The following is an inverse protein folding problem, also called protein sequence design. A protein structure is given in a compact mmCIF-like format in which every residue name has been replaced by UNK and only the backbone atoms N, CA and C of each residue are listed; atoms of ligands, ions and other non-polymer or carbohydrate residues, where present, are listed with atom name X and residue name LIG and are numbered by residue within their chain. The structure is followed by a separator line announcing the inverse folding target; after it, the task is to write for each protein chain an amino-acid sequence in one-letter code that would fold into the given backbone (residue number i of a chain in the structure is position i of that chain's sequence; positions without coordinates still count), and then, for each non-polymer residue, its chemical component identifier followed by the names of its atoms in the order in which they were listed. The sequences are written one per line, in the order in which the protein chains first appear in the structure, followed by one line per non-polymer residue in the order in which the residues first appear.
data_IF_932527841732
#
_entry.id   IF_932527841732
#
_cell.length_a   1.000
_cell.length_b   1.000
_cell.length_c   1.000
_cell.angle_alpha   90.00
_cell.angle_beta   90.00
_cell.angle_gamma   90.00
#
_symmetry.space_group_name_H-M   'P 1'
#
loop_
_entity.id
_entity.type
_entity.pdbx_description
1 polymer ?
#
# COMPACT_ATOMS: atom_id res chain seq x y z
N UNK A 1 -0.16 -68.54 -52.22
CA UNK A 1 -1.25 -68.14 -51.04
C UNK A 1 -0.66 -67.00 -50.53
N UNK A 2 -1.00 -66.20 -50.91
CA UNK A 2 -0.49 -64.53 -50.40
C UNK A 2 -1.27 -64.52 -48.64
N UNK A 3 0.04 -64.14 -48.14
CA UNK A 3 -0.33 -63.62 -46.61
C UNK A 3 -0.33 -62.26 -46.96
N UNK A 4 -1.57 -61.53 -46.09
CA UNK A 4 -1.89 -59.86 -45.61
C UNK A 4 -0.86 -59.80 -44.63
N UNK A 5 -0.05 -58.56 -44.46
CA UNK A 5 0.64 -57.91 -43.75
C UNK A 5 -0.61 -57.27 -42.99
N UNK A 6 -1.23 -56.90 -41.90
CA UNK A 6 -1.77 -56.21 -41.27
C UNK A 6 -0.60 -55.39 -40.59
N UNK A 7 -0.45 -54.04 -41.14
CA UNK A 7 0.09 -53.06 -40.44
C UNK A 7 -0.69 -52.31 -39.31
N UNK A 8 -0.93 -52.42 -38.19
CA UNK A 8 -1.36 -51.56 -37.21
C UNK A 8 -0.53 -50.87 -36.69
N UNK A 9 -1.72 -49.16 -37.33
CA UNK A 9 -0.73 -47.67 -36.72
C UNK A 9 -1.15 -47.41 -35.41
N UNK A 10 -0.28 -47.81 -34.51
CA UNK A 10 -0.30 -47.22 -33.82
C UNK A 10 -0.18 -45.48 -33.82
N UNK A 11 -1.04 -45.15 -32.97
CA UNK A 11 -1.45 -43.84 -32.82
C UNK A 11 -0.75 -43.33 -31.74
N UNK A 12 0.58 -42.85 -31.21
CA UNK A 12 0.49 -42.21 -30.04
C UNK A 12 -0.45 -41.14 -29.50
N UNK A 13 -1.43 -41.42 -28.73
CA UNK A 13 -1.63 -40.47 -27.94
C UNK A 13 -1.07 -39.64 -27.05
N UNK A 14 -0.57 -38.13 -27.54
CA UNK A 14 0.11 -37.17 -26.79
C UNK A 14 -0.65 -36.79 -26.67
N UNK A 15 -0.82 -36.93 -24.98
CA UNK A 15 -1.11 -36.07 -24.14
C UNK A 15 -0.15 -35.11 -24.03
N UNK A 16 -1.31 -34.03 -24.29
CA UNK A 16 -0.75 -32.36 -24.28
C UNK A 16 -0.80 -31.91 -23.17
N UNK A 17 0.53 -31.95 -22.33
CA UNK A 17 0.64 -31.54 -20.96
C UNK A 17 -0.27 -29.79 -21.25
N UNK A 18 -1.11 -29.55 -20.68
CA UNK A 18 -1.76 -28.05 -20.12
C UNK A 18 -1.03 -27.49 -19.17
N UNK A 19 0.15 -27.69 -19.11
CA UNK A 19 1.49 -26.67 -18.44
C UNK A 19 1.65 -25.32 -19.39
N UNK A 20 0.66 -24.24 -19.66
CA UNK A 20 0.97 -23.16 -20.66
C UNK A 20 -0.17 -21.99 -20.47
N UNK A 21 -0.40 -21.92 -19.32
CA UNK A 21 -0.84 -20.65 -18.50
C UNK A 21 -0.15 -20.06 -17.29
N UNK A 22 0.96 -19.80 -17.58
CA UNK A 22 1.52 -19.07 -16.43
C UNK A 22 2.67 -17.95 -16.78
N UNK A 23 2.86 -17.90 -18.39
CA UNK A 23 3.92 -16.65 -18.97
C UNK A 23 3.49 -15.18 -19.36
N UNK A 24 2.35 -14.75 -19.42
CA UNK A 24 2.27 -13.62 -20.23
C UNK A 24 0.93 -12.76 -19.08
N UNK A 25 0.91 -12.82 -17.96
CA UNK A 25 0.28 -12.24 -17.00
C UNK A 25 0.82 -10.66 -17.48
N UNK A 26 0.26 -9.62 -17.83
CA UNK A 26 1.07 -8.42 -17.52
C UNK A 26 0.66 -8.22 -15.64
N UNK A 27 2.10 -7.75 -15.24
CA UNK A 27 2.02 -7.35 -13.83
C UNK A 27 1.33 -6.63 -13.84
N UNK A 28 0.04 -6.29 -12.52
CA UNK A 28 -0.89 -5.05 -12.58
C UNK A 28 0.19 -4.18 -12.07
N UNK A 29 0.50 -2.89 -13.08
CA UNK A 29 1.26 -1.69 -12.87
C UNK A 29 0.19 -0.93 -11.26
N UNK A 30 -0.16 -1.80 -10.61
CA UNK A 30 -0.82 -0.73 -9.28
C UNK A 30 -0.07 -0.63 -8.23
N UNK A 31 0.00 1.21 -8.54
CA UNK A 31 0.78 1.98 -7.89
C UNK A 31 0.32 2.45 -6.74
N UNK A 32 1.15 2.30 -5.29
CA UNK A 32 0.64 2.70 -3.87
C UNK A 32 0.47 4.74 -4.79
N UNK A 33 -0.36 5.32 -3.70
CA UNK A 33 -0.52 6.78 -4.29
C UNK A 33 0.74 7.28 -4.59
N UNK A 34 1.72 7.27 -3.85
CA UNK A 34 3.11 7.87 -3.77
C UNK A 34 4.19 7.54 -5.30
N UNK A 35 3.52 6.74 -6.14
CA UNK A 35 3.90 6.37 -7.10
C UNK A 35 3.28 6.73 -8.85
N UNK A 36 1.91 8.00 -8.29
CA UNK A 36 1.83 8.79 -9.72
C UNK A 36 0.50 8.09 -10.21
N UNK A 37 -0.02 7.36 -9.68
CA UNK A 37 -1.49 6.77 -10.16
C UNK A 37 -2.53 7.43 -8.87
N UNK A 38 -2.89 9.28 -9.16
CA UNK A 38 -3.92 9.97 -8.96
C UNK A 38 -4.92 10.45 -9.97
N UNK A 39 -4.62 10.30 -11.22
CA UNK A 39 -6.11 10.57 -12.20
C UNK A 39 -6.81 9.54 -12.31
N UNK A 40 -8.30 10.39 -11.73
CA UNK A 40 -9.39 9.67 -11.24
C UNK A 40 -10.02 8.70 -12.20
N UNK A 41 -9.46 9.80 -13.58
CA UNK A 41 -10.18 9.13 -14.96
C UNK A 41 -9.71 7.73 -15.37
N UNK A 42 -7.95 8.15 -15.15
CA UNK A 42 -7.38 6.99 -15.66
C UNK A 42 -7.71 5.70 -14.45
N UNK A 43 -7.52 6.20 -13.34
CA UNK A 43 -8.36 5.39 -11.95
C UNK A 43 -9.61 4.48 -12.36
N UNK A 44 -10.33 5.41 -12.31
CA UNK A 44 -11.87 5.10 -12.79
C UNK A 44 -12.13 3.72 -14.04
N UNK A 45 -11.48 3.86 -15.33
CA UNK A 45 -11.12 3.21 -16.59
C UNK A 45 -10.08 1.94 -16.12
N UNK A 46 -8.93 1.74 -15.32
CA UNK A 46 -8.86 0.75 -14.76
C UNK A 46 -9.24 0.14 -13.57
N UNK A 47 -10.26 0.76 -12.83
CA UNK A 47 -11.02 0.20 -11.98
C UNK A 47 -11.98 -0.67 -12.74
N UNK A 48 -12.86 -0.01 -13.88
CA UNK A 48 -13.78 -1.22 -14.92
C UNK A 48 -13.33 -2.34 -15.25
N UNK A 49 -12.01 -2.00 -15.95
CA UNK A 49 -10.88 -2.74 -16.53
C UNK A 49 -10.61 -4.42 -15.18
N UNK A 50 -10.10 -4.19 -14.48
CA UNK A 50 -9.47 -5.00 -13.48
C UNK A 50 -10.90 -5.51 -12.46
N UNK A 51 -11.74 -4.82 -12.07
CA UNK A 51 -12.97 -5.46 -11.64
C UNK A 51 -13.91 -6.57 -12.68
N UNK A 52 -13.75 -6.11 -14.09
CA UNK A 52 -13.81 -7.12 -15.01
C UNK A 52 -12.80 -8.34 -15.38
N UNK A 53 -11.61 -8.04 -14.60
CA UNK A 53 -10.90 -9.31 -14.82
C UNK A 53 -10.85 -10.26 -13.32
N UNK A 54 -11.11 -9.71 -12.38
CA UNK A 54 -11.83 -10.21 -10.77
C UNK A 54 -13.00 -11.26 -11.05
N UNK A 55 -13.62 -10.66 -12.01
CA UNK A 55 -15.04 -11.65 -11.81
C UNK A 55 -15.13 -13.23 -12.80
N UNK A 56 -13.67 -13.19 -13.05
CA UNK A 56 -13.22 -14.35 -13.72
C UNK A 56 -13.31 -16.00 -12.67
N UNK A 57 -13.79 -16.90 -12.56
CA UNK A 57 -14.35 -17.87 -11.75
C UNK A 57 -12.95 -18.58 -11.28
N UNK A 58 -11.64 -17.93 -11.68
CA UNK A 58 -10.15 -18.15 -11.39
C UNK A 58 -9.30 -17.32 -11.26
N UNK A 59 -9.94 -15.93 -10.63
CA UNK A 59 -8.71 -14.88 -10.71
C UNK A 59 -7.84 -14.89 -9.97
N UNK A 60 -6.34 -15.60 -10.76
CA UNK A 60 -5.44 -15.10 -9.20
C UNK A 60 -5.46 -13.87 -8.28
N UNK A 61 -5.03 -14.56 -7.13
CA UNK A 61 -4.77 -13.82 -5.62
C UNK A 61 -4.31 -12.16 -6.17
N UNK A 62 -2.94 -12.44 -7.03
CA UNK A 62 -2.04 -11.33 -7.25
C UNK A 62 -3.23 -9.95 -8.16
N UNK A 63 -4.35 -10.60 -8.96
CA UNK A 63 -5.66 -10.15 -10.11
C UNK A 63 -6.79 -9.47 -8.26
N UNK A 64 -6.37 -9.82 -8.13
CA UNK A 64 -7.24 -9.75 -6.36
C UNK A 64 -7.38 -8.85 -6.39
N UNK A 65 -5.96 -8.85 -5.50
CA UNK A 65 -4.77 -7.42 -4.75
C UNK A 65 -4.80 -5.96 -5.66
N UNK A 66 -4.78 -6.19 -6.64
CA UNK A 66 -4.57 -5.38 -7.93
C UNK A 66 -5.56 -4.62 -8.34
N UNK A 67 -6.86 -5.72 -7.88
CA UNK A 67 -7.85 -4.94 -7.99
C UNK A 67 -8.41 -4.01 -6.64
N UNK A 68 -8.39 -4.69 -5.43
CA UNK A 68 -8.11 -4.33 -4.16
C UNK A 68 -7.87 -2.43 -4.14
N UNK A 69 -6.79 -3.12 -4.48
CA UNK A 69 -5.72 -1.32 -4.60
C UNK A 69 -6.32 -0.66 -5.26
N UNK A 70 -6.67 -1.17 -6.69
CA UNK A 70 -7.25 -0.12 -7.74
C UNK A 70 -8.22 0.67 -7.36
N UNK A 71 -9.50 -0.43 -6.74
CA UNK A 71 -11.15 0.44 -6.50
C UNK A 71 -10.46 1.50 -4.98
N UNK A 72 -9.48 1.14 -3.94
CA UNK A 72 -9.27 2.15 -2.84
C UNK A 72 -8.53 3.12 -3.43
N UNK A 73 -7.74 3.38 -4.15
CA UNK A 73 -7.20 4.53 -4.71
C UNK A 73 -8.17 5.44 -5.99
N UNK A 74 -9.01 4.99 -6.60
CA UNK A 74 -10.01 5.70 -6.95
C UNK A 74 -10.97 5.46 -6.59
N UNK A 75 -11.25 5.20 -5.26
CA UNK A 75 -12.39 5.70 -4.08
C UNK A 75 -11.37 7.11 -3.59
N UNK A 76 -10.27 6.79 -2.73
CA UNK A 76 -9.68 8.03 -2.68
C UNK A 76 -9.46 9.38 -3.48
N UNK A 77 -9.24 8.91 -4.30
CA UNK A 77 -8.89 10.05 -5.45
C UNK A 77 -9.76 11.09 -5.88
N UNK A 78 -11.21 9.83 -5.49
CA UNK A 78 -12.77 11.19 -5.88
C UNK A 78 -13.37 11.62 -5.02
N UNK A 79 -13.05 10.86 -3.50
CA UNK A 79 -14.18 11.28 -2.47
C UNK A 79 -12.84 11.69 -1.68
N UNK A 80 -11.85 12.91 -1.71
CA UNK A 80 -10.96 13.63 -1.18
C UNK A 80 -10.47 12.98 0.04
N UNK A 81 -9.65 11.95 -0.24
CA UNK A 81 -9.02 11.16 0.26
C UNK A 81 -9.75 10.16 1.29
N UNK A 82 -11.21 9.74 1.67
CA UNK A 82 -12.26 9.64 2.41
C UNK A 82 -12.41 8.18 1.52
N UNK A 83 -13.02 7.25 2.52
CA UNK A 83 -13.39 5.65 2.11
C UNK A 83 -14.61 5.43 2.64
N UNK A 84 -16.03 6.32 1.30
CA UNK A 84 -16.81 5.87 2.28
C UNK A 84 -17.50 4.61 1.61
N UNK A 85 -18.49 4.44 2.80
CA UNK A 85 -18.91 3.34 3.48
C UNK A 85 -19.52 1.95 2.02
N UNK A 86 -20.06 2.58 1.19
CA UNK A 86 -20.22 1.80 -0.49
C UNK A 86 -19.04 0.53 -0.53
N UNK A 87 -18.04 1.87 -0.62
CA UNK A 87 -16.79 1.53 -1.08
C UNK A 87 -15.84 0.59 0.02
N UNK A 88 -16.22 0.78 1.08
CA UNK A 88 -15.67 -0.14 2.34
C UNK A 88 -16.18 -1.20 2.04
N UNK A 89 -17.43 -1.30 1.90
CA UNK A 89 -18.13 -2.71 1.74
C UNK A 89 -17.04 -3.57 0.37
N UNK A 90 -17.31 -2.66 -0.63
CA UNK A 90 -16.52 -3.50 -1.77
C UNK A 90 -15.01 -3.56 -1.43
N UNK A 91 -14.47 -3.13 -1.07
CA UNK A 91 -13.15 -3.41 -0.64
C UNK A 91 -12.68 -4.31 0.95
N UNK A 92 -13.96 -4.67 1.75
CA UNK A 92 -13.98 -5.75 2.20
C UNK A 92 -14.24 -7.13 1.84
N UNK A 93 -15.48 -6.89 0.94
CA UNK A 93 -15.54 -8.13 0.08
C UNK A 93 -14.08 -8.66 -0.73
N UNK A 94 -13.92 -7.88 -1.38
CA UNK A 94 -12.46 -8.05 -2.24
C UNK A 94 -11.17 -8.64 -0.94
N UNK A 95 -11.20 -7.89 0.17
CA UNK A 95 -10.00 -8.37 1.08
C UNK A 95 -10.34 -9.88 1.19
N UNK A 96 -12.05 -10.27 1.87
CA UNK A 96 -12.62 -11.56 2.39
C UNK A 96 -12.34 -12.55 1.10
N UNK A 97 -12.30 -12.30 -0.08
CA UNK A 97 -12.08 -13.53 -1.59
C UNK A 97 -10.82 -13.11 -1.32
N UNK A 98 -9.63 -12.25 -0.86
CA UNK A 98 -8.13 -12.58 -1.05
C UNK A 98 -7.74 -13.64 -0.52
N UNK A 99 -8.24 -13.45 1.25
CA UNK A 99 -8.13 -13.94 2.70
C UNK A 99 -8.15 -15.79 2.71
N UNK A 100 -9.57 -15.55 1.88
CA UNK A 100 -10.34 -17.28 1.27
C UNK A 100 -9.20 -17.54 0.87
N UNK A 101 -8.56 -17.20 -0.50
CA UNK A 101 -8.17 -17.93 -2.07
C UNK A 101 -6.66 -18.28 -1.25
N UNK A 102 -5.67 -17.48 -0.61
CA UNK A 102 -4.74 -17.61 0.42
C UNK A 102 -4.42 -16.65 1.59
N UNK A 103 -4.92 -17.41 2.48
CA UNK A 103 -4.68 -17.54 3.86
C UNK A 103 -3.74 -17.09 4.26
N UNK A 104 -3.53 -15.69 4.93
CA UNK A 104 -2.28 -15.46 5.18
C UNK A 104 -0.96 -14.78 4.61
N UNK A 105 -1.62 -14.71 3.43
CA UNK A 105 -0.81 -14.38 2.55
C UNK A 105 -0.26 -12.82 2.43
N UNK A 106 0.78 -12.60 1.57
CA UNK A 106 1.18 -11.13 1.44
C UNK A 106 0.37 -10.20 0.94
N UNK A 107 -0.63 -10.35 0.28
CA UNK A 107 -1.15 -9.85 -0.28
C UNK A 107 -2.74 -9.88 0.60
N UNK A 108 -3.17 -10.64 1.53
CA UNK A 108 -3.94 -10.72 2.38
C UNK A 108 -3.67 -9.96 3.77
N UNK A 109 -2.63 -9.72 4.03
CA UNK A 109 -2.10 -9.21 5.10
C UNK A 109 -1.88 -7.36 4.52
N UNK A 110 -1.58 -7.05 3.16
CA UNK A 110 -1.35 -5.68 2.87
C UNK A 110 -2.94 -5.17 2.63
N UNK A 111 -3.98 -5.69 2.15
CA UNK A 111 -5.43 -5.77 1.71
C UNK A 111 -6.19 -5.14 3.44
N UNK A 112 -5.58 -5.99 4.58
CA UNK A 112 -5.83 -6.01 5.78
C UNK A 112 -5.55 -4.57 6.54
N UNK A 113 -4.09 -4.46 5.88
CA UNK A 113 -3.13 -2.92 6.41
C UNK A 113 -4.07 -1.95 6.36
N UNK A 114 -4.57 -1.85 4.39
CA UNK A 114 -5.24 -0.61 4.25
C UNK A 114 -6.22 -0.13 4.19
N UNK A 115 -7.00 -1.34 4.79
CA UNK A 115 -8.59 -1.17 4.97
C UNK A 115 -8.73 -0.52 6.54
N UNK A 116 -7.89 -1.44 7.57
CA UNK A 116 -8.20 -1.07 8.96
C UNK A 116 -7.18 0.06 9.20
N UNK A 117 -6.03 0.50 8.44
CA UNK A 117 -5.59 1.65 8.96
C UNK A 117 -5.99 2.66 9.26
N UNK A 118 -5.60 3.42 10.30
CA UNK A 118 -4.57 3.23 11.25
C UNK A 118 -4.78 2.20 12.72
N UNK A 119 -5.65 1.20 12.37
CA UNK A 119 -5.96 0.30 13.42
C UNK A 119 -4.68 -0.67 14.09
N UNK A 120 -5.11 -0.47 15.53
CA UNK A 120 -3.99 -1.42 15.54
C UNK A 120 -3.77 -2.79 15.09
N UNK A 121 -4.95 -3.28 14.30
CA UNK A 121 -4.96 -4.54 13.42
C UNK A 121 -4.20 -3.85 11.83
N UNK A 122 -4.24 -3.16 11.78
CA UNK A 122 -3.25 -3.08 10.29
C UNK A 122 -2.16 -3.11 10.63
N UNK A 123 -1.67 -2.78 11.57
CA UNK A 123 -0.04 -2.81 11.85
C UNK A 123 0.46 -4.57 12.27
N UNK A 124 -0.09 -5.15 13.14
CA UNK A 124 -0.29 -6.41 12.89
C UNK A 124 -0.49 -7.34 11.76
N UNK A 125 -1.00 -6.92 10.68
CA UNK A 125 -1.29 -7.24 9.25
C UNK A 125 -0.34 -6.85 8.12
N UNK A 126 0.31 -5.53 8.39
CA UNK A 126 1.41 -5.44 8.20
C UNK A 126 2.75 -6.02 8.47
N UNK A 127 2.80 -6.39 9.39
CA UNK A 127 3.90 -7.36 10.04
C UNK A 127 3.80 -8.82 9.69
N UNK A 128 2.89 -9.18 9.43
CA UNK A 128 2.42 -10.45 8.67
C UNK A 128 3.02 -10.18 7.42
N UNK A 129 2.38 -9.44 6.80
CA UNK A 129 2.46 -9.12 4.97
C UNK A 129 4.25 -8.84 5.15
N UNK A 130 4.46 -8.58 6.28
CA UNK A 130 6.55 -8.33 5.60
C UNK A 130 7.13 -9.73 6.23
N UNK A 131 6.76 -9.99 7.14
CA UNK A 131 7.04 -11.86 7.29
C UNK A 131 7.05 -12.42 5.66
N UNK A 132 6.15 -12.32 5.34
CA UNK A 132 6.15 -13.02 3.45
C UNK A 132 7.08 -12.70 2.34
N UNK A 133 6.63 -11.13 2.45
CA UNK A 133 7.55 -10.31 1.70
C UNK A 133 8.33 -9.40 1.67
N UNK A 134 9.72 -9.36 2.61
CA UNK A 134 9.94 -8.69 3.04
C UNK A 134 10.76 -7.30 2.12
N UNK A 135 11.44 -7.99 1.21
CA UNK A 135 11.45 -7.22 -0.07
C UNK A 135 10.76 -6.76 -1.10
N UNK A 136 9.62 -7.01 -0.85
CA UNK A 136 8.64 -6.85 -2.12
C UNK A 136 8.19 -5.12 -2.20
N UNK A 137 8.16 -4.15 -3.03
CA UNK A 137 8.00 -3.01 -3.18
C UNK A 137 6.37 -1.94 -2.43
N UNK A 138 5.83 -2.95 -2.55
CA UNK A 138 4.59 -2.49 -1.87
C UNK A 138 4.16 -2.48 -0.73
N UNK A 139 5.87 -3.04 0.34
CA UNK A 139 5.87 -2.81 1.81
C UNK A 139 6.85 -1.36 2.07
N UNK A 140 7.41 -0.82 0.85
CA UNK A 140 8.14 0.25 1.44
C UNK A 140 7.63 1.44 2.29
N UNK A 141 6.43 1.99 0.81
CA UNK A 141 5.55 2.98 1.72
C UNK A 141 5.05 2.77 2.99
N UNK A 142 3.96 1.74 3.68
CA UNK A 142 3.53 1.15 4.44
C UNK A 142 4.59 1.19 5.80
N UNK A 143 5.97 0.04 5.58
CA UNK A 143 6.96 0.24 6.71
C UNK A 143 7.75 1.45 6.92
N UNK A 144 7.60 2.38 5.77
CA UNK A 144 8.04 3.76 6.58
C UNK A 144 6.83 4.58 7.72
N UNK A 145 5.86 4.30 6.84
CA UNK A 145 4.61 4.72 7.53
C UNK A 145 4.75 4.53 9.02
N UNK A 146 4.81 3.15 9.36
CA UNK A 146 5.00 2.46 10.56
C UNK A 146 6.36 2.94 11.47
N UNK A 147 7.07 2.88 10.71
CA UNK A 147 8.41 3.50 11.33
C UNK A 147 8.16 4.89 11.66
N UNK A 148 7.47 5.60 11.40
CA UNK A 148 7.28 6.93 11.88
C UNK A 148 6.41 6.80 12.84
N UNK A 149 5.19 5.92 12.95
CA UNK A 149 4.69 5.95 13.76
C UNK A 149 4.88 5.21 15.13
N UNK A 150 6.06 4.37 14.96
CA UNK A 150 6.88 4.32 16.01
C UNK A 150 8.33 4.77 16.66
N UNK A 151 8.01 5.91 16.03
CA UNK A 151 9.63 6.89 16.42
C UNK A 151 10.65 6.25 15.83
N UNK A 152 10.80 4.70 15.46
CA UNK A 152 12.24 4.23 15.02
C UNK A 152 13.04 4.40 13.45
N UNK A 153 13.82 5.68 14.13
CA UNK A 153 14.67 6.47 13.30
C UNK A 153 16.01 5.42 12.23
N UNK A 154 15.81 4.32 12.84
CA UNK A 154 17.06 3.18 11.72
C UNK A 154 15.88 2.52 10.78
N UNK A 155 14.40 2.55 11.16
CA UNK A 155 13.91 1.92 9.97
C UNK A 155 13.18 3.38 9.32
N UNK A 156 13.06 4.50 9.87
CA UNK A 156 12.70 5.12 9.15
C UNK A 156 13.88 5.32 8.20
N UNK A 157 14.62 5.68 8.21
CA UNK A 157 16.04 5.84 7.39
C UNK A 157 16.50 4.18 6.49
N UNK A 158 16.03 3.40 7.08
CA UNK A 158 16.04 1.96 6.20
C UNK A 158 14.91 1.84 4.94
N UNK A 159 13.56 2.69 5.22
CA UNK A 159 12.60 2.56 4.77
C UNK A 159 12.45 3.44 3.47
N UNK A 160 12.66 5.12 3.81
CA UNK A 160 13.27 5.48 3.33
C UNK A 160 14.25 6.00 2.25
N UNK A 161 15.24 4.81 1.92
CA UNK A 161 16.45 4.71 1.26
C UNK A 161 15.93 3.26 0.17
N UNK A 162 14.85 2.70 0.43
CA UNK A 162 14.24 1.13 0.06
C UNK A 162 12.98 1.71 -0.62
N UNK A 163 12.17 3.25 -0.28
CA UNK A 163 11.64 3.71 -0.97
C UNK A 163 12.26 4.13 -2.09
N UNK A 164 13.13 5.25 -2.07
CA UNK A 164 13.89 6.04 -3.38
C UNK A 164 14.05 5.36 -4.16
N UNK A 165 15.12 4.22 -3.73
CA UNK A 165 16.03 3.36 -5.01
C UNK A 165 14.96 2.23 -5.56
N UNK A 166 13.71 1.62 -4.71
CA UNK A 166 13.07 0.29 -5.54
C UNK A 166 11.53 0.91 -5.20
N UNK A 167 11.15 1.80 -4.69
CA UNK A 167 9.78 1.88 -4.38
C UNK A 167 9.05 2.73 -5.49
N UNK A 168 10.09 3.42 -6.57
CA UNK A 168 9.63 4.46 -7.79
C UNK A 168 8.36 5.37 -7.22
N UNK A 169 8.79 6.21 -6.14
CA UNK A 169 7.98 7.00 -6.27
C UNK A 169 8.04 7.98 -7.11
N UNK A 170 7.09 8.98 -7.34
CA UNK A 170 6.77 9.61 -9.05
C UNK A 170 7.93 10.96 -7.93
N UNK A 171 8.52 11.23 -9.58
CA UNK A 171 9.76 12.29 -9.29
C UNK A 171 9.32 13.85 -8.85
N UNK A 172 7.54 14.07 -9.53
CA UNK A 172 7.38 15.62 -9.52
C UNK A 172 6.75 15.54 -7.88
N UNK A 173 6.10 14.41 -7.36
CA UNK A 173 6.50 14.24 -5.73
C UNK A 173 7.22 14.30 -4.88
N UNK A 174 8.82 13.83 -5.45
CA UNK A 174 9.55 13.88 -4.93
C UNK A 174 10.03 15.23 -4.84
N UNK A 175 9.96 16.21 -5.53
CA UNK A 175 9.85 17.81 -6.66
C UNK A 175 9.58 18.61 -4.78
N UNK A 176 7.93 18.15 -5.84
CA UNK A 176 7.02 19.01 -4.58
C UNK A 176 7.27 18.86 -2.92
N UNK A 177 7.51 18.19 -2.23
CA UNK A 177 8.25 17.60 -1.26
C UNK A 177 9.77 18.59 -0.63
N UNK A 178 10.24 18.33 -1.84
CA UNK A 178 11.48 19.23 -1.54
C UNK A 178 11.11 20.59 -1.40
N UNK A 179 10.29 20.89 -2.59
CA UNK A 179 9.65 22.61 -2.19
C UNK A 179 9.01 23.01 -0.66
N UNK A 180 7.63 22.14 -0.99
CA UNK A 180 7.33 21.57 0.59
C UNK A 180 8.37 21.74 2.24
N UNK A 181 8.99 20.74 2.00
CA UNK A 181 9.95 21.32 3.01
C UNK A 181 10.99 21.94 2.92
N UNK A 182 11.77 22.71 2.21
CA UNK A 182 12.42 23.48 1.87
C UNK A 182 12.00 25.31 2.21
N UNK A 183 10.47 25.26 1.81
CA UNK A 183 9.61 26.22 2.04
C UNK A 183 9.56 26.70 3.51
N UNK A 184 9.15 25.11 4.45
CA UNK A 184 8.27 25.37 5.45
C UNK A 184 9.69 26.19 6.81
N UNK A 185 9.08 26.81 7.84
CA UNK A 185 9.48 27.70 8.82
C UNK A 185 10.63 26.43 9.74
N UNK A 186 12.32 27.15 10.05
CA UNK A 186 13.01 26.00 10.84
C UNK A 186 11.93 25.80 12.46
N UNK A 187 12.38 24.35 12.22
CA UNK A 187 11.94 24.17 13.39
C UNK A 187 10.32 23.99 13.53
N UNK A 188 9.73 24.00 12.61
CA UNK A 188 8.10 24.20 12.50
C UNK A 188 7.86 22.54 12.40
N UNK A 189 5.92 22.41 12.85
CA UNK A 189 5.70 21.01 13.04
C UNK A 189 4.68 21.07 11.44
N UNK A 190 4.99 20.43 10.21
CA UNK A 190 4.28 19.97 9.21
C UNK A 190 3.38 18.88 9.33
N UNK A 191 2.24 19.28 8.83
CA UNK A 191 0.83 18.34 9.07
C UNK A 191 0.69 17.76 7.37
N UNK A 192 0.85 16.60 7.35
CA UNK A 192 0.53 16.10 5.64
C UNK A 192 -0.40 14.88 5.99
N UNK A 193 -1.08 14.75 5.23
CA UNK A 193 -2.14 13.66 4.90
C UNK A 193 -1.81 12.55 4.16
N UNK A 194 -0.80 11.61 3.87
CA UNK A 194 -0.36 10.55 3.52
C UNK A 194 0.51 9.86 2.80
N UNK A 195 0.28 9.18 1.96
CA UNK A 195 1.31 8.54 0.89
C UNK A 195 1.88 9.49 -0.08
N UNK A 196 1.52 10.55 -0.42
CA UNK A 196 2.03 11.15 -1.45
C UNK A 196 2.86 12.05 -0.58
N UNK A 197 2.54 12.44 0.40
CA UNK A 197 3.38 14.08 1.19
C UNK A 197 3.94 13.43 2.03
N UNK A 198 3.06 12.68 2.82
CA UNK A 198 4.11 12.09 4.23
C UNK A 198 5.63 11.26 3.75
N UNK A 199 5.10 10.08 3.04
CA UNK A 199 6.20 8.87 2.59
C UNK A 199 7.09 9.78 1.42
N UNK A 200 7.45 10.44 0.88
CA UNK A 200 7.95 11.36 0.05
C UNK A 200 8.65 12.59 0.85
N UNK A 201 7.83 13.25 1.72
CA UNK A 201 8.56 14.35 2.70
C UNK A 201 9.76 13.79 3.44
N UNK A 202 8.78 12.43 4.06
CA UNK A 202 10.38 11.57 5.21
C UNK A 202 11.11 10.67 4.46
N UNK A 203 10.49 10.24 3.37
CA UNK A 203 12.01 9.92 1.95
C UNK A 203 13.26 10.76 1.91
N UNK A 204 13.00 12.07 1.37
CA UNK A 204 13.69 13.06 1.42
C UNK A 204 14.58 13.62 2.79
N UNK A 205 13.85 13.67 4.06
CA UNK A 205 14.64 13.78 5.38
C UNK A 205 15.41 12.63 5.12
N UNK A 206 15.09 11.49 5.89
CA UNK A 206 15.75 10.43 6.32
C UNK A 206 17.00 10.17 5.33
N UNK A 207 16.60 9.85 3.54
CA UNK A 207 17.69 9.28 2.74
C UNK A 207 18.90 10.62 2.81
N UNK A 208 18.10 11.93 2.79
CA UNK A 208 19.04 12.92 1.75
C UNK A 208 19.46 14.07 2.69
N UNK A 209 18.51 13.99 4.04
CA UNK A 209 19.30 14.71 4.58
C UNK A 209 18.36 16.65 5.05
N UNK A 210 17.63 16.49 3.92
CA UNK A 210 16.60 17.98 3.62
C UNK A 210 15.69 18.12 5.06
N UNK A 211 16.07 19.10 5.36
CA UNK A 211 15.04 19.71 6.29
C UNK A 211 15.01 18.86 7.45
N UNK A 212 16.05 18.28 8.19
CA UNK A 212 15.77 17.21 9.27
C UNK A 212 15.06 17.98 10.79
N UNK A 213 15.04 19.23 10.65
CA UNK A 213 14.25 20.29 11.06
C UNK A 213 13.04 20.27 11.68
N UNK A 214 12.57 20.13 10.39
CA UNK A 214 11.29 20.26 10.46
C UNK A 214 10.39 18.48 10.89
N UNK A 215 9.33 18.98 11.67
CA UNK A 215 8.83 17.62 11.92
C UNK A 215 7.45 17.15 11.17
N UNK A 216 7.58 16.17 10.66
CA UNK A 216 6.09 16.04 9.91
C UNK A 216 5.62 15.17 11.32
N UNK A 217 4.21 15.17 10.68
CA UNK A 217 3.33 14.50 11.03
C UNK A 217 2.02 13.83 10.26
N UNK A 218 1.47 12.97 10.00
CA UNK A 218 0.50 12.28 9.45
C UNK A 218 -0.50 12.29 9.70
N UNK A 219 -1.08 12.94 9.30
CA UNK A 219 -3.02 13.07 10.06
C UNK A 219 -3.77 12.06 10.33
N UNK A 220 -3.63 11.14 8.97
CA UNK A 220 -4.22 9.89 8.96
C UNK A 220 -4.09 8.87 10.17
N UNK A 221 -2.77 9.04 11.07
CA UNK A 221 -2.02 8.82 11.88
C UNK A 221 -2.49 9.04 13.48
N UNK A 222 -3.39 10.40 13.05
CA UNK A 222 -3.74 10.35 14.34
C UNK A 222 -5.16 9.86 15.35
N UNK A 223 -5.22 8.61 14.15
CA UNK A 223 -6.65 7.79 15.14
C UNK A 223 -5.99 6.83 15.68
N UNK A 224 -4.17 6.72 16.05
CA UNK A 224 -3.54 5.38 16.80
C UNK A 224 -2.98 6.72 18.06
N UNK A 225 -3.67 6.26 18.92
CA UNK A 225 -3.23 6.69 20.36
C UNK A 225 -1.45 6.60 20.58
N UNK A 226 -1.39 5.42 20.09
CA UNK A 226 0.22 5.32 20.62
C UNK A 226 0.76 6.16 20.12
N UNK A 227 0.79 6.50 18.38
CA UNK A 227 1.27 7.64 18.16
C UNK A 227 1.05 9.02 18.27
N UNK A 228 -0.15 9.52 18.47
CA UNK A 228 -0.11 10.56 19.27
C UNK A 228 0.27 10.90 21.28
N UNK A 229 0.59 9.64 21.53
CA UNK A 229 1.24 9.88 22.72
C UNK A 229 2.14 9.98 22.81
N UNK A 230 3.13 9.61 21.74
CA UNK A 230 4.68 9.44 21.24
C UNK A 230 4.76 11.21 21.17
N UNK A 231 3.34 11.83 19.99
CA UNK A 231 3.87 13.05 19.28
C UNK A 231 3.76 14.21 20.86
N UNK A 232 2.97 13.73 21.87
CA UNK A 232 2.95 15.03 22.88
C UNK A 232 4.11 14.85 23.94
N UNK A 233 4.34 13.94 24.08
CA UNK A 233 6.05 13.58 25.30
C UNK A 233 6.69 14.27 24.24
N UNK A 234 7.25 13.99 22.95
CA UNK A 234 8.56 14.56 22.58
C UNK A 234 7.88 16.48 22.18
N UNK A 235 7.03 16.85 21.82
CA UNK A 235 6.38 18.13 21.45
C UNK A 235 5.64 18.73 22.22
N UNK A 236 4.93 18.49 23.03
CA UNK A 236 3.44 18.75 23.71
C UNK A 236 4.03 19.74 25.48
N UNK A 237 3.16 19.92 26.10
CA UNK A 237 3.36 20.74 27.13
C UNK A 237 2.55 20.00 28.52
N UNK A 238 2.39 19.70 29.28
CA UNK A 238 1.63 18.71 30.52
C UNK A 238 1.29 17.61 29.92
N UNK A 239 0.39 17.03 31.10
CA UNK A 239 0.15 15.50 31.03
C UNK A 239 -0.29 15.21 29.68
N UNK A 240 -0.30 14.07 29.17
CA UNK A 240 -0.94 13.34 27.98
C UNK A 240 -2.33 13.26 28.12
N UNK A 241 -3.30 14.18 27.03
CA UNK A 241 -4.45 14.46 27.07
C UNK A 241 -4.86 12.33 26.97
N UNK A 242 -6.04 12.36 27.67
CA UNK A 242 -6.71 11.28 28.18
C UNK A 242 -7.26 11.16 26.21
N UNK A 243 -7.89 9.46 26.22
CA UNK A 243 -8.58 9.62 25.19
C UNK A 243 -10.18 10.51 24.65
N UNK A 244 -10.18 10.85 23.37
CA UNK A 244 -11.05 11.19 23.35
C UNK A 244 -10.89 12.90 21.91
N UNK A 245 -11.80 13.88 22.58
CA UNK A 245 -11.88 15.07 21.09
C UNK A 245 -11.14 15.82 22.00
N UNK A 246 -10.72 15.94 23.46
CA UNK A 246 -10.17 16.73 24.08
C UNK A 246 -8.78 16.53 23.71
N UNK A 247 -8.14 15.62 23.06
CA UNK A 247 -6.87 15.58 22.15
C UNK A 247 -6.99 17.00 21.15
N UNK A 248 -7.64 16.64 20.34
CA UNK A 248 -7.78 17.65 19.18
C UNK A 248 -8.32 19.39 19.96
N UNK A 249 -8.63 19.41 21.04
CA UNK A 249 -8.91 20.95 21.40
C UNK A 249 -7.87 21.44 21.93
N UNK A 250 -6.61 20.27 22.15
CA UNK A 250 -5.47 21.05 23.46
C UNK A 250 -4.44 21.23 22.50
N UNK A 251 -4.77 20.78 20.84
CA UNK A 251 -3.90 21.04 20.12
C UNK A 251 -3.87 22.83 19.33
N UNK A 252 -4.90 23.06 19.82
CA UNK A 252 -5.01 24.44 18.55
C UNK A 252 -4.95 25.38 19.80
#
# INVERSE_FOLDING_TARGET
MPRILLLTLLIPLAGTATRAQTQNEPAAPVNDAYQGAWDAGTLNQSNLFWNARNSAVDAPVATRFATFRITRNASLATNSGQLPEADRRQLESIAEDIETAAPGSFEAGLATYYLEFPAPASHQALAMAMTVGPDRPEVFGPALGDALRRGDAAGQQRWAKALLDRGAPDPALLDWAHDLLTSTAPNAVLLTAGEMDTYTALALQQARGVRGDVQLVDLRMLGDREYRERLWKTYGKGAVPGDGPDYARKLA
#
